data_IF_708134621332
#
_entry.id   IF_708134621332
#
_cell.length_a   1.000
_cell.length_b   1.000
_cell.length_c   1.000
_cell.angle_alpha   90.00
_cell.angle_beta   90.00
_cell.angle_gamma   90.00
#
_symmetry.space_group_name_H-M   'P 1'
#
loop_
_entity.id
_entity.type
_entity.pdbx_description
1 polymer ?
#
# COMPACT_ATOMS: atom_id res chain seq x y z
N UNK A 1 -28.83 -1.53 34.95
CA UNK A 1 -28.30 -0.89 33.85
C UNK A 1 -29.36 -0.26 33.22
N UNK A 2 -29.22 1.21 32.55
CA UNK A 2 -30.21 1.80 31.55
C UNK A 2 -29.59 1.52 30.02
N UNK A 3 -30.44 1.45 29.22
CA UNK A 3 -30.32 1.35 27.98
C UNK A 3 -30.12 2.48 27.20
N UNK A 4 -29.28 3.84 27.25
CA UNK A 4 -28.66 4.61 26.87
C UNK A 4 -29.22 4.71 25.09
N UNK A 5 -28.90 3.48 24.83
CA UNK A 5 -28.99 3.84 23.19
C UNK A 5 -30.23 3.98 22.97
N UNK A 6 -31.33 3.29 23.29
CA UNK A 6 -33.23 3.04 23.11
C UNK A 6 -33.44 4.97 24.03
N UNK A 7 -33.18 5.21 25.03
CA UNK A 7 -33.28 6.11 25.82
C UNK A 7 -32.87 7.85 25.00
N UNK A 8 -32.38 7.54 24.20
CA UNK A 8 -31.64 8.69 23.22
C UNK A 8 -30.80 9.53 23.93
N UNK A 9 -30.55 8.90 25.14
CA UNK A 9 -29.18 9.93 26.00
C UNK A 9 -27.94 9.36 25.67
N UNK A 10 -27.67 8.10 24.68
CA UNK A 10 -26.36 8.10 24.18
C UNK A 10 -25.72 9.11 23.37
N UNK A 11 -24.62 9.15 23.53
CA UNK A 11 -24.19 11.11 23.16
C UNK A 11 -22.96 9.86 21.90
N UNK A 12 -23.50 9.01 20.95
CA UNK A 12 -22.67 8.68 19.78
C UNK A 12 -22.77 9.56 18.63
N UNK A 13 -21.68 9.36 17.68
CA UNK A 13 -21.59 10.31 16.61
C UNK A 13 -23.32 9.77 15.39
N UNK A 14 -23.07 10.21 14.39
CA UNK A 14 -24.11 10.37 13.33
C UNK A 14 -24.17 8.85 12.83
N UNK A 15 -22.52 8.56 12.78
CA UNK A 15 -22.35 7.24 11.93
C UNK A 15 -21.79 6.30 12.77
N UNK A 16 -21.67 6.22 14.21
CA UNK A 16 -22.01 5.19 15.21
C UNK A 16 -22.82 4.72 15.27
N UNK A 17 -22.99 3.32 15.41
CA UNK A 17 -23.82 2.18 16.65
C UNK A 17 -23.34 2.46 17.92
N UNK A 18 -24.58 2.62 18.18
CA UNK A 18 -24.45 2.50 20.17
C UNK A 18 -24.88 1.16 20.57
N UNK A 19 -23.92 0.32 21.60
CA UNK A 19 -24.01 -0.95 22.14
C UNK A 19 -24.44 -0.67 23.88
N UNK A 20 -25.29 -1.07 23.87
CA UNK A 20 -25.70 -1.20 25.37
C UNK A 20 -24.52 -2.22 26.34
N UNK A 21 -24.21 -1.31 27.53
CA UNK A 21 -23.34 -2.37 27.78
C UNK A 21 -23.91 -2.07 29.61
N UNK A 22 -23.35 -3.31 30.53
CA UNK A 22 -23.39 -2.92 32.05
C UNK A 22 -23.11 -1.67 32.64
N UNK A 23 -23.32 -0.97 33.11
CA UNK A 23 -22.91 0.23 33.37
C UNK A 23 -22.92 1.53 32.83
N UNK A 24 -22.83 1.40 31.60
CA UNK A 24 -23.46 2.46 30.52
C UNK A 24 -23.23 1.79 28.62
N UNK A 25 -23.08 2.49 27.70
CA UNK A 25 -22.81 2.48 26.57
C UNK A 25 -21.45 2.45 25.68
N UNK A 26 -21.44 2.12 24.40
CA UNK A 26 -20.29 2.09 23.82
C UNK A 26 -20.64 2.62 22.63
N UNK A 27 -20.23 3.57 22.24
CA UNK A 27 -20.32 3.62 20.27
C UNK A 27 -19.28 3.14 19.79
N UNK A 28 -19.73 2.30 18.75
CA UNK A 28 -18.86 1.71 17.60
C UNK A 28 -19.09 2.17 16.44
N UNK A 29 -18.02 2.42 15.84
CA UNK A 29 -18.29 3.11 14.60
C UNK A 29 -18.86 2.27 13.54
N UNK A 30 -19.60 2.73 12.68
CA UNK A 30 -20.07 1.35 11.52
C UNK A 30 -19.12 0.73 10.72
N UNK A 31 -18.55 -0.39 11.39
CA UNK A 31 -17.72 -1.23 10.74
C UNK A 31 -18.19 -1.51 9.52
N UNK A 32 -17.97 -0.85 8.67
CA UNK A 32 -18.68 -0.55 7.30
C UNK A 32 -17.99 0.09 6.31
N UNK A 33 -17.44 1.01 7.03
CA UNK A 33 -16.69 1.91 5.68
C UNK A 33 -15.51 0.86 5.15
N UNK A 34 -16.17 0.55 3.85
CA UNK A 34 -15.36 -0.21 2.74
C UNK A 34 -14.81 1.03 1.86
N UNK A 35 -14.80 2.06 2.65
CA UNK A 35 -13.88 3.01 2.38
C UNK A 35 -12.31 2.64 1.82
N UNK A 36 -11.88 2.17 0.47
CA UNK A 36 -11.31 2.76 -0.59
C UNK A 36 -9.65 2.79 -0.02
N UNK A 37 -8.92 1.44 1.08
CA UNK A 37 -7.72 1.94 1.34
C UNK A 37 -6.93 0.69 1.07
N UNK A 38 -8.00 -0.36 0.96
CA UNK A 38 -7.35 -1.96 0.91
C UNK A 38 -6.71 -2.49 -0.05
N UNK A 39 -6.64 -1.52 -1.64
CA UNK A 39 -6.41 -1.76 -2.29
C UNK A 39 -4.41 -1.15 -2.47
N UNK A 40 -4.23 -0.41 -1.67
CA UNK A 40 -2.86 0.45 -1.19
C UNK A 40 -2.44 -0.72 -0.46
N UNK A 41 -3.07 -1.16 0.81
CA UNK A 41 -2.00 -2.23 1.56
C UNK A 41 -2.21 -2.97 1.74
N UNK A 42 -2.58 -3.95 0.57
CA UNK A 42 -2.43 -5.33 0.43
C UNK A 42 -0.75 -5.73 -0.04
N UNK A 43 -0.25 -4.74 -1.07
CA UNK A 43 0.66 -4.89 -1.53
C UNK A 43 1.92 -3.85 -1.05
N UNK A 44 2.97 -4.94 -1.09
CA UNK A 44 4.51 -3.62 -0.66
C UNK A 44 4.05 -2.68 -1.03
N UNK A 45 5.03 -1.49 -0.80
CA UNK A 45 5.56 -0.61 -1.39
C UNK A 45 6.52 -1.04 -2.76
N UNK A 46 6.13 -0.42 -4.10
CA UNK A 46 6.88 -0.58 -5.94
C UNK A 46 6.28 -2.06 -6.34
N UNK A 47 5.08 -2.39 -5.65
CA UNK A 47 3.59 -3.38 -6.41
C UNK A 47 2.59 -2.96 -6.35
N UNK A 48 1.76 -3.17 -7.29
CA UNK A 48 0.73 -2.57 -7.91
C UNK A 48 -0.30 -4.05 -7.65
N UNK A 49 -1.37 -4.06 -7.31
CA UNK A 49 -2.51 -5.14 -6.57
C UNK A 49 -3.04 -5.50 -8.51
N UNK A 50 -2.72 -6.42 -9.33
CA UNK A 50 -3.59 -7.08 -10.10
C UNK A 50 -4.95 -7.44 -9.60
N UNK A 51 -6.02 -6.88 -10.53
CA UNK A 51 -7.26 -7.73 -9.77
C UNK A 51 -7.45 -8.77 -10.48
N UNK A 52 -6.94 -9.00 -11.61
CA UNK A 52 -7.22 -10.24 -12.74
C UNK A 52 -6.18 -11.70 -11.77
N UNK A 53 -5.13 -11.38 -11.75
CA UNK A 53 -4.48 -12.21 -11.04
C UNK A 53 -5.01 -12.30 -9.65
N UNK A 54 -5.28 -11.36 -8.46
CA UNK A 54 -5.42 -11.16 -7.06
C UNK A 54 -4.00 -11.36 -6.30
N UNK A 55 -2.96 -11.08 -6.62
CA UNK A 55 -1.64 -10.76 -6.80
C UNK A 55 -1.15 -9.65 -6.90
N UNK A 56 0.10 -9.23 -6.19
CA UNK A 56 0.62 -8.05 -5.87
C UNK A 56 1.87 -8.36 -7.35
N UNK A 57 1.97 -7.50 -8.25
CA UNK A 57 2.73 -7.30 -9.37
C UNK A 57 3.49 -6.39 -9.11
N UNK A 58 5.00 -6.62 -9.36
CA UNK A 58 6.27 -5.39 -9.59
C UNK A 58 5.49 -4.39 -10.04
N UNK A 59 5.90 -3.30 -9.70
CA UNK A 59 5.86 -1.94 -10.39
C UNK A 59 7.24 -1.44 -11.53
N UNK A 60 7.04 -1.59 -12.64
CA UNK A 60 7.84 -1.64 -13.88
C UNK A 60 8.13 0.13 -13.84
N UNK A 61 9.16 0.40 -13.05
CA UNK A 61 8.79 2.32 -12.65
C UNK A 61 10.13 2.78 -14.22
N UNK A 62 10.76 1.79 -14.66
CA UNK A 62 11.75 2.10 -16.22
C UNK A 62 10.92 2.42 -17.04
N UNK A 63 9.98 1.25 -17.25
CA UNK A 63 8.83 1.47 -17.90
C UNK A 63 7.66 2.68 -18.31
N UNK A 64 7.59 3.79 -17.18
CA UNK A 64 6.73 4.31 -17.24
C UNK A 64 7.15 5.64 -17.45
N UNK A 65 8.77 5.85 -17.16
CA UNK A 65 9.64 7.03 -16.91
C UNK A 65 9.34 7.77 -15.62
N UNK A 66 9.02 7.01 -14.88
CA UNK A 66 8.98 7.42 -12.93
C UNK A 66 10.02 7.53 -12.65
N UNK A 67 11.34 6.53 -13.28
CA UNK A 67 12.54 6.80 -12.53
C UNK A 67 13.35 7.90 -12.77
N UNK A 68 13.79 8.60 -11.56
CA UNK A 68 14.69 9.64 -11.09
C UNK A 68 16.16 9.11 -11.72
N UNK A 69 16.22 8.25 -12.67
CA UNK A 69 17.71 7.92 -13.13
C UNK A 69 18.42 9.26 -13.89
N UNK A 70 20.13 8.94 -13.73
CA UNK A 70 19.94 10.05 -14.35
C UNK A 70 20.51 10.06 -16.37
N UNK A 71 20.69 11.23 -17.21
CA UNK A 71 21.08 10.67 -18.31
C UNK A 71 22.01 10.07 -18.86
N UNK A 72 23.17 9.69 -17.58
CA UNK A 72 23.83 9.14 -18.11
C UNK A 72 23.66 7.68 -17.35
N UNK A 73 22.94 6.86 -16.86
CA UNK A 73 22.46 5.99 -15.90
C UNK A 73 21.62 5.66 -16.83
N UNK A 74 21.18 4.25 -16.96
CA UNK A 74 20.34 3.15 -17.25
C UNK A 74 19.57 2.68 -16.35
N UNK A 75 18.04 2.65 -16.67
CA UNK A 75 17.38 1.88 -15.54
C UNK A 75 17.17 0.52 -15.64
N UNK A 76 17.56 0.06 -14.42
CA UNK A 76 17.21 -1.31 -14.40
C UNK A 76 15.88 -1.89 -13.47
N UNK A 77 14.76 -2.28 -13.32
CA UNK A 77 13.89 -2.71 -13.02
C UNK A 77 14.15 -3.72 -12.16
N UNK A 78 13.90 -3.73 -10.75
CA UNK A 78 14.24 -4.76 -9.36
C UNK A 78 12.85 -5.28 -8.98
N UNK A 79 12.41 -5.84 -8.31
CA UNK A 79 11.74 -6.56 -8.08
C UNK A 79 11.44 -5.61 -6.74
N UNK A 80 10.22 -5.12 -6.37
CA UNK A 80 10.01 -3.85 -5.66
C UNK A 80 10.82 -2.48 -5.29
N UNK A 81 11.30 -2.54 -6.44
CA UNK A 81 12.54 -0.90 -7.22
C UNK A 81 12.60 -1.01 -8.02
N UNK A 82 13.78 0.19 -8.50
CA UNK A 82 14.41 0.13 -9.61
C UNK A 82 15.85 0.70 -9.29
N UNK A 83 17.01 -0.05 -10.31
CA UNK A 83 18.47 0.95 -9.66
C UNK A 83 18.68 1.59 -11.41
N UNK A 84 18.96 2.64 -11.04
CA UNK A 84 19.82 3.06 -11.81
C UNK A 84 21.46 2.78 -11.99
N UNK A 85 21.75 2.09 -13.09
CA UNK A 85 23.34 1.59 -13.00
C UNK A 85 23.68 2.30 -14.05
N UNK A 86 25.02 2.76 -14.12
CA UNK A 86 25.80 3.50 -14.68
C UNK A 86 25.79 3.17 -16.50
N UNK A 87 25.87 3.78 -17.10
CA UNK A 87 25.79 3.60 -19.44
C UNK A 87 27.01 2.91 -19.39
N UNK A 88 27.74 1.71 -18.50
CA UNK A 88 29.05 1.79 -18.73
C UNK A 88 29.13 1.11 -20.19
N UNK A 89 29.78 1.50 -21.44
CA UNK A 89 30.06 1.43 -22.54
C UNK A 89 30.87 -0.38 -22.24
N UNK A 90 30.64 -1.27 -22.47
CA UNK A 90 30.50 -2.83 -22.57
C UNK A 90 31.78 -3.02 -22.73
N UNK A 91 32.96 -2.89 -23.40
CA UNK A 91 34.59 -2.68 -23.88
C UNK A 91 35.03 -3.13 -22.90
N UNK A 92 35.01 -3.53 -21.34
CA UNK A 92 35.64 -3.76 -20.29
C UNK A 92 34.96 -4.85 -19.58
N UNK A 93 34.02 -5.70 -19.34
CA UNK A 93 33.74 -6.12 -18.65
C UNK A 93 33.88 -8.00 -18.57
N UNK A 94 35.07 -8.34 -19.42
CA UNK A 94 35.71 -9.86 -19.17
C UNK A 94 36.89 -10.50 -18.59
N UNK A 95 37.48 -9.40 -17.75
CA UNK A 95 38.77 -9.63 -17.49
C UNK A 95 38.58 -9.54 -16.03
N UNK A 96 37.61 -9.85 -15.21
CA UNK A 96 37.97 -9.68 -13.33
C UNK A 96 36.95 -11.39 -13.24
N UNK A 97 37.41 -12.91 -14.17
CA UNK A 97 36.58 -13.76 -13.35
C UNK A 97 37.66 -15.08 -13.59
N UNK A 98 38.92 -14.89 -12.89
CA UNK A 98 39.97 -16.01 -12.86
C UNK A 98 40.95 -15.89 -11.81
N UNK A 99 40.86 -15.73 -10.96
CA UNK A 99 41.96 -16.16 -9.98
C UNK A 99 42.67 -17.80 -9.50
#
# INVERSE_FOLDING_TARGET
DIDECVEGSAACNLDEKCINTLGGHQCQGAEGEEKEDIASSQCQPGFSFNITARTCTDIDECSGGGNDCSPMEECVNKHGSYQCQPIIDQQEQEETTSE
#
